data_IF_303082593016
#
_entry.id   IF_303082593016
#
_cell.length_a   1.000
_cell.length_b   1.000
_cell.length_c   1.000
_cell.angle_alpha   90.00
_cell.angle_beta   90.00
_cell.angle_gamma   90.00
#
_symmetry.space_group_name_H-M   'P 1'
#
loop_
_entity.id
_entity.type
_entity.pdbx_description
1 polymer ?
#
# COMPACT_ATOMS: atom_id res chain seq x y z
N UNK A 1 -3.34 -4.60 2.24
CA UNK A 1 -3.93 -4.67 1.53
C UNK A 1 -3.83 -4.99 -0.03
N UNK A 2 -2.25 -4.73 -0.91
CA UNK A 2 -2.13 -4.90 -1.97
C UNK A 2 -2.04 -6.12 -2.57
N UNK A 3 -1.86 -7.57 -1.21
CA UNK A 3 -2.26 -9.14 -1.55
C UNK A 3 -3.55 -8.76 -2.29
N UNK A 4 -4.59 -8.38 -1.21
CA UNK A 4 -5.47 -9.03 -1.48
C UNK A 4 -5.96 -8.02 -2.93
N UNK A 5 -5.71 -7.24 -3.20
CA UNK A 5 -5.74 -6.88 -4.50
C UNK A 5 -5.03 -7.71 -5.51
N UNK A 6 -3.74 -8.09 -5.81
CA UNK A 6 -3.44 -8.99 -5.81
C UNK A 6 -3.56 -10.21 -6.43
N UNK A 7 -4.36 -10.99 -5.25
CA UNK A 7 -5.15 -12.11 -5.02
C UNK A 7 -6.89 -12.11 -5.99
N UNK A 8 -7.10 -11.10 -5.57
CA UNK A 8 -8.56 -10.95 -6.45
C UNK A 8 -8.47 -10.29 -7.87
N UNK A 9 -7.44 -10.07 -8.17
CA UNK A 9 -7.59 -9.44 -9.84
C UNK A 9 -6.61 -10.66 -10.13
N UNK A 10 -6.20 -11.53 -10.01
CA UNK A 10 -5.23 -12.44 -10.09
C UNK A 10 -3.94 -11.91 -10.80
N UNK A 11 -3.43 -10.93 -10.55
CA UNK A 11 -2.38 -10.25 -10.69
C UNK A 11 -2.17 -9.17 -10.29
N UNK A 12 -0.89 -8.52 -11.01
CA UNK A 12 0.40 -7.61 -10.16
C UNK A 12 0.82 -6.49 -10.88
N UNK A 13 0.78 -6.60 -12.11
CA UNK A 13 1.27 -5.51 -13.58
C UNK A 13 -0.13 -4.66 -13.68
N UNK A 14 -0.59 -3.85 -12.39
CA UNK A 14 -1.56 -3.47 -12.59
C UNK A 14 -1.39 -1.69 -12.52
N UNK A 15 -0.68 -1.10 -13.58
CA UNK A 15 -0.67 -0.07 -13.27
C UNK A 15 -1.47 1.38 -13.02
N UNK A 16 -1.13 2.37 -12.01
CA UNK A 16 -2.25 3.54 -11.35
C UNK A 16 -1.25 4.58 -11.16
N UNK A 17 -1.84 6.13 -11.30
CA UNK A 17 -1.41 7.12 -10.23
C UNK A 17 -2.22 7.36 -9.19
N UNK A 18 -1.24 8.16 -8.13
CA UNK A 18 -1.81 8.28 -6.91
C UNK A 18 -1.32 9.43 -6.73
N UNK A 19 -1.98 10.18 -5.87
CA UNK A 19 -1.85 11.61 -5.68
C UNK A 19 -1.67 11.40 -3.72
N UNK A 20 -1.41 11.83 -2.55
CA UNK A 20 -1.46 11.33 -1.65
C UNK A 20 -2.10 12.93 -1.16
N UNK A 21 -2.78 13.13 -0.55
CA UNK A 21 -3.21 14.33 0.18
C UNK A 21 -2.22 14.84 0.77
N UNK A 22 -1.07 14.22 1.49
CA UNK A 22 0.12 14.38 1.95
C UNK A 22 1.00 15.84 1.22
N UNK A 23 0.72 15.29 -0.62
CA UNK A 23 1.22 16.18 -1.60
C UNK A 23 0.29 16.51 -2.68
N UNK A 24 -0.74 17.19 -2.24
CA UNK A 24 -2.31 17.22 -2.81
C UNK A 24 -1.97 18.82 -3.98
N UNK A 25 -1.10 19.40 -3.30
CA UNK A 25 -1.13 21.19 -3.75
C UNK A 25 -2.06 22.24 -3.19
N UNK A 26 -2.68 21.20 -1.99
CA UNK A 26 -4.00 22.15 -0.93
C UNK A 26 -3.40 21.73 0.06
N UNK A 27 -3.26 20.89 0.79
CA UNK A 27 -2.47 20.39 2.03
C UNK A 27 -1.83 21.14 2.75
N UNK A 28 -1.75 22.04 4.03
CA UNK A 28 -0.71 22.85 4.73
C UNK A 28 0.75 21.61 5.37
N UNK A 29 1.34 22.63 4.86
CA UNK A 29 2.82 21.75 6.33
C UNK A 29 2.43 22.86 7.57
N UNK A 30 3.44 22.80 8.83
CA UNK A 30 2.99 23.00 9.85
C UNK A 30 3.15 24.25 10.30
N UNK A 31 3.74 25.25 9.03
CA UNK A 31 4.05 26.22 9.00
C UNK A 31 3.67 27.11 8.09
N UNK A 32 2.66 26.23 7.47
CA UNK A 32 1.08 27.50 6.79
C UNK A 32 1.76 27.04 5.62
N UNK A 33 2.47 26.93 4.89
CA UNK A 33 3.08 26.82 3.47
C UNK A 33 2.23 25.20 2.61
N UNK A 34 1.54 25.81 1.41
CA UNK A 34 0.97 24.69 0.77
C UNK A 34 2.00 23.69 0.07
N UNK A 35 1.71 22.30 0.77
CA UNK A 35 2.73 21.41 -0.11
C UNK A 35 2.45 20.96 -1.33
N UNK A 36 3.31 20.75 -1.99
CA UNK A 36 3.11 20.83 -3.67
C UNK A 36 2.73 19.41 -4.48
N UNK A 37 1.93 19.78 -5.25
CA UNK A 37 1.29 18.53 -6.36
C UNK A 37 2.56 17.60 -6.85
N UNK A 38 2.27 16.28 -6.11
CA UNK A 38 3.05 15.27 -6.47
C UNK A 38 2.64 14.21 -7.02
N UNK A 39 1.86 13.72 -7.74
CA UNK A 39 1.63 12.90 -8.21
C UNK A 39 2.74 11.99 -8.29
N UNK A 40 2.29 10.01 -8.03
CA UNK A 40 3.11 9.20 -8.22
C UNK A 40 2.62 8.02 -8.82
N UNK A 41 3.26 7.71 -9.76
CA UNK A 41 2.74 6.35 -10.89
C UNK A 41 3.42 5.21 -10.65
N UNK A 42 2.67 4.09 -10.16
CA UNK A 42 3.56 2.60 -10.42
C UNK A 42 3.32 1.92 -11.43
N UNK A 43 3.63 0.79 -12.01
CA UNK A 43 3.69 -0.30 -12.63
C UNK A 43 3.19 -0.75 -12.07
N UNK A 44 3.32 -1.35 -10.79
CA UNK A 44 2.45 -2.35 -10.33
C UNK A 44 2.05 -1.95 -8.58
N UNK A 45 1.36 -3.24 -8.15
CA UNK A 45 1.31 -3.50 -6.91
C UNK A 45 1.77 -3.32 -6.13
N UNK A 46 2.65 -4.41 -6.17
CA UNK A 46 3.76 -4.59 -5.45
C UNK A 46 5.08 -3.82 -5.22
N UNK A 47 5.08 -2.62 -6.86
CA UNK A 47 5.98 -1.41 -6.75
C UNK A 47 5.47 -0.45 -5.68
N UNK A 48 4.14 -0.29 -5.32
CA UNK A 48 3.54 0.57 -4.29
C UNK A 48 3.31 0.26 -2.92
N UNK A 49 3.13 -1.19 -2.89
CA UNK A 49 3.36 -1.90 -1.44
C UNK A 49 4.49 -1.70 -0.75
N UNK A 50 5.41 -2.17 -1.94
CA UNK A 50 7.38 -1.57 -1.44
C UNK A 50 7.39 0.15 -1.25
N UNK A 51 7.03 0.86 -1.96
CA UNK A 51 7.31 2.28 -1.72
C UNK A 51 6.82 2.89 -0.74
N UNK A 52 4.95 2.00 -0.40
CA UNK A 52 4.71 2.42 1.08
C UNK A 52 5.38 1.78 2.35
N UNK A 53 5.80 0.77 2.13
CA UNK A 53 6.80 0.22 3.27
C UNK A 53 7.81 1.20 3.27
N UNK A 54 9.03 1.79 2.22
CA UNK A 54 9.88 2.14 2.13
C UNK A 54 10.02 3.32 3.03
N UNK A 55 9.07 4.11 2.72
CA UNK A 55 8.23 5.55 3.46
C UNK A 55 8.58 5.61 4.32
N UNK A 56 8.41 4.78 5.68
CA UNK A 56 8.59 4.53 6.72
C UNK A 56 10.21 4.98 7.35
N UNK A 57 11.04 4.05 6.38
CA UNK A 57 12.36 4.81 6.90
C UNK A 57 12.77 5.87 6.13
N UNK A 58 12.14 6.83 5.48
CA UNK A 58 12.47 7.74 5.16
C UNK A 58 12.02 8.84 5.96
N UNK A 59 10.71 8.64 6.53
CA UNK A 59 10.33 8.97 7.65
C UNK A 59 11.49 9.16 9.15
N UNK A 60 12.20 8.18 8.81
CA UNK A 60 12.71 7.71 10.51
C UNK A 60 11.85 6.93 11.82
N UNK A 61 10.96 6.32 10.86
CA UNK A 61 10.59 6.13 12.28
C UNK A 61 10.19 4.47 12.27
N UNK A 62 10.51 3.66 11.31
CA UNK A 62 10.82 2.26 11.31
C UNK A 62 12.37 2.21 10.73
N UNK A 63 13.16 0.49 11.39
CA UNK A 63 13.75 0.54 10.72
C UNK A 63 13.66 -0.70 9.03
N UNK A 64 14.84 -1.24 8.43
CA UNK A 64 14.44 -1.94 7.29
C UNK A 64 13.63 -3.34 7.39
N UNK A 65 14.34 -3.82 8.78
CA UNK A 65 13.33 -5.01 8.99
C UNK A 65 12.32 -4.77 9.61
N UNK A 66 11.49 -3.97 10.18
CA UNK A 66 10.72 -3.79 10.37
C UNK A 66 9.47 -3.26 9.00
N UNK A 67 10.15 -2.86 8.26
CA UNK A 67 9.09 -2.89 6.64
C UNK A 67 9.31 -4.40 5.87
N UNK A 68 10.34 -4.93 5.94
CA UNK A 68 10.14 -6.22 5.24
C UNK A 68 9.42 -7.03 5.70
N UNK A 69 9.28 -7.27 7.67
CA UNK A 69 8.80 -8.21 7.83
C UNK A 69 7.15 -7.88 8.13
N UNK A 70 7.09 -6.55 8.28
CA UNK A 70 5.48 -6.09 7.88
C UNK A 70 4.87 -6.02 6.80
N UNK A 71 5.74 -5.95 5.84
CA UNK A 71 4.94 -6.68 4.29
C UNK A 71 4.82 -8.05 4.05
N UNK A 72 5.80 -8.84 4.47
CA UNK A 72 5.63 -10.41 4.94
C UNK A 72 4.39 -10.87 5.51
N UNK A 73 4.41 -10.18 7.04
CA UNK A 73 2.82 -10.43 7.70
C UNK A 73 1.98 -9.99 7.19
N UNK A 74 1.62 -8.78 6.32
CA UNK A 74 0.56 -8.53 5.92
C UNK A 74 0.30 -8.93 4.59
N UNK A 75 1.15 -9.92 3.87
CA UNK A 75 0.63 -10.84 2.57
C UNK A 75 0.26 -11.91 2.95
N UNK A 76 0.52 -13.07 3.97
CA UNK A 76 -0.15 -13.75 5.14
C UNK A 76 -0.94 -13.53 5.63
N UNK A 77 -1.38 -12.17 6.36
CA UNK A 77 -3.06 -12.04 6.63
C UNK A 77 -3.49 -11.69 5.69
N UNK A 78 -3.94 -11.20 4.63
CA UNK A 78 -3.98 -11.04 3.45
C UNK A 78 -4.57 -12.75 2.70
N UNK A 79 -3.87 -13.67 2.65
CA UNK A 79 -3.86 -14.38 2.29
C UNK A 79 -4.81 -15.25 3.05
N UNK A 80 -4.61 -15.46 4.10
CA UNK A 80 -5.20 -15.88 5.25
C UNK A 80 -6.93 -15.71 4.83
N UNK A 81 -7.24 -14.11 5.08
CA UNK A 81 -8.81 -13.59 5.11
C UNK A 81 -9.24 -13.83 3.68
N UNK A 82 -8.46 -13.70 2.19
CA UNK A 82 -9.01 -14.16 1.01
C UNK A 82 -9.57 -15.35 1.11
N UNK A 83 -8.81 -16.42 1.51
CA UNK A 83 -8.81 -17.95 1.53
C UNK A 83 -10.47 -18.51 2.45
N UNK A 84 -10.15 -17.32 3.48
CA UNK A 84 -11.30 -18.03 4.87
C UNK A 84 -12.70 -17.28 4.86
N UNK A 85 -12.67 -15.88 4.43
CA UNK A 85 -13.79 -15.11 4.76
C UNK A 85 -14.62 -14.83 3.45
N UNK A 86 -14.42 -14.80 2.49
CA UNK A 86 -15.37 -15.33 0.89
C UNK A 86 -15.50 -16.27 0.39
N UNK A 87 -15.65 -17.52 1.80
CA UNK A 87 -16.10 -18.95 1.64
C UNK A 87 -17.79 -19.10 0.90
N UNK A 88 -18.53 -20.01 0.51
CA UNK A 88 -20.07 -19.63 0.07
C UNK A 88 -20.47 -19.93 1.92
N UNK A 89 -21.59 -19.13 1.94
CA UNK A 89 -22.43 -18.89 3.49
C UNK A 89 -23.10 -20.29 3.66
N UNK A 90 -23.42 -20.66 2.49
CA UNK A 90 -24.03 -22.25 2.61
C UNK A 90 -23.23 -23.26 1.87
N UNK A 91 -22.60 -24.29 2.50
CA UNK A 91 -22.61 -25.76 2.13
C UNK A 91 -23.57 -26.18 1.94
N UNK A 92 -23.49 -26.95 0.59
CA UNK A 92 -24.83 -27.46 -0.18
C UNK A 92 -25.22 -29.11 0.30
#
# INVERSE_FOLDING_TARGET
MFQVLRRFYARDDIAFTFISDEFNGVTLDREGNVRPLVPRTFRSLSEAEEENGQSRIYLGIHWAFDKREGIAQGRRVADHVFDHAFQPAHKP
#
